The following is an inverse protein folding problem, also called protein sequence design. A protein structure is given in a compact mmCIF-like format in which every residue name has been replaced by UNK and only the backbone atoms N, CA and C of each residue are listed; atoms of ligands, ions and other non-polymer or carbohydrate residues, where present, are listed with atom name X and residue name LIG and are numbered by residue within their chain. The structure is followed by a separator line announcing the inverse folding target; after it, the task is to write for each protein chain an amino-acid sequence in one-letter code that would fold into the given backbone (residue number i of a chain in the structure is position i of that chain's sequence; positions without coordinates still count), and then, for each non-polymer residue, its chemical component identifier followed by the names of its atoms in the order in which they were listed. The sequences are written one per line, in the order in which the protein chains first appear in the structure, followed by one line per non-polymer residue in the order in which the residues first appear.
data_IF_718679232096
#
_entry.id   IF_718679232096
#
_cell.length_a   1.000
_cell.length_b   1.000
_cell.length_c   1.000
_cell.angle_alpha   90.00
_cell.angle_beta   90.00
_cell.angle_gamma   90.00
#
_symmetry.space_group_name_H-M   'P 1'
#
loop_
_entity.id
_entity.type
_entity.pdbx_description
1 polymer ?
#
# COMPACT_ATOMS: atom_id res chain seq x y z
N UNK A 1 45.18 -36.20 -13.76
CA UNK A 1 45.46 -37.56 -12.67
C UNK A 1 46.73 -37.93 -11.74
N UNK A 2 47.01 -37.99 -10.58
CA UNK A 2 48.97 -38.37 -10.66
C UNK A 2 48.61 -38.86 -9.83
N UNK A 3 49.44 -40.46 -9.91
CA UNK A 3 49.65 -41.13 -9.09
C UNK A 3 50.99 -41.24 -8.13
N UNK A 4 50.53 -41.21 -7.00
CA UNK A 4 50.90 -41.13 -5.72
C UNK A 4 51.97 -42.74 -5.33
N UNK A 5 50.75 -43.55 -5.05
CA UNK A 5 51.38 -44.98 -5.07
C UNK A 5 50.04 -46.11 -5.77
N UNK A 6 50.27 -47.24 -5.81
CA UNK A 6 49.27 -47.91 -5.79
C UNK A 6 47.95 -47.74 -5.65
N UNK A 7 47.79 -47.43 -4.34
CA UNK A 7 46.50 -47.45 -3.80
C UNK A 7 45.95 -45.50 -3.90
N UNK A 8 46.76 -44.59 -4.16
CA UNK A 8 46.43 -43.27 -3.98
C UNK A 8 46.68 -42.87 -5.16
N UNK A 9 45.68 -41.67 -5.97
CA UNK A 9 45.70 -41.01 -6.76
C UNK A 9 45.10 -39.76 -7.01
N UNK A 10 45.91 -38.40 -7.07
CA UNK A 10 45.07 -37.16 -7.07
C UNK A 10 45.30 -36.68 -7.75
N UNK A 11 43.93 -35.76 -7.93
CA UNK A 11 43.56 -34.11 -9.38
C UNK A 11 44.37 -33.41 -8.33
N UNK A 12 44.99 -33.02 -9.03
CA UNK A 12 45.60 -31.73 -9.17
C UNK A 12 45.22 -30.72 -10.18
N UNK A 13 44.68 -29.80 -10.10
CA UNK A 13 44.07 -28.70 -11.44
C UNK A 13 45.67 -28.40 -11.43
N UNK A 14 46.03 -28.54 -13.06
CA UNK A 14 47.35 -27.60 -13.52
C UNK A 14 46.77 -27.00 -14.82
N UNK A 15 45.61 -26.38 -15.31
CA UNK A 15 44.69 -25.66 -15.73
C UNK A 15 44.56 -24.54 -15.21
N UNK A 16 44.85 -23.42 -16.05
CA UNK A 16 44.29 -21.86 -15.61
C UNK A 16 43.19 -21.40 -16.41
N UNK A 17 42.41 -21.01 -15.57
CA UNK A 17 40.77 -20.39 -16.14
C UNK A 17 41.23 -18.99 -16.79
N UNK A 18 41.95 -19.03 -17.99
CA UNK A 18 41.83 -17.57 -18.74
C UNK A 18 40.45 -17.08 -19.69
N UNK A 19 40.21 -16.10 -18.95
CA UNK A 19 38.58 -15.29 -19.55
C UNK A 19 38.86 -15.06 -21.79
N UNK A 20 38.38 -15.64 -22.51
CA UNK A 20 38.39 -15.66 -23.39
C UNK A 20 38.59 -14.29 -24.17
N UNK A 21 37.63 -12.95 -23.10
CA UNK A 21 37.62 -11.53 -23.36
C UNK A 21 38.51 -10.88 -23.01
N UNK A 22 39.24 -10.89 -22.01
CA UNK A 22 40.07 -10.10 -21.34
C UNK A 22 41.61 -10.48 -21.23
N UNK A 23 41.38 -12.18 -21.80
CA UNK A 23 43.12 -12.50 -22.24
C UNK A 23 43.68 -12.41 -20.75
N UNK A 24 43.03 -12.86 -19.59
CA UNK A 24 43.63 -12.53 -18.61
C UNK A 24 42.97 -13.76 -17.16
N UNK A 25 43.04 -14.11 -15.87
CA UNK A 25 42.91 -14.88 -15.13
C UNK A 25 42.68 -13.86 -13.64
N UNK A 26 41.66 -14.46 -12.97
CA UNK A 26 41.23 -13.75 -11.78
C UNK A 26 42.31 -14.26 -10.84
N UNK A 27 42.81 -15.51 -11.10
CA UNK A 27 43.59 -16.42 -9.78
C UNK A 27 44.98 -15.62 -9.71
N UNK A 28 45.30 -15.23 -10.17
CA UNK A 28 47.17 -14.18 -9.94
C UNK A 28 46.55 -12.66 -10.50
N UNK A 29 46.33 -12.27 -10.79
CA UNK A 29 45.58 -10.75 -11.37
C UNK A 29 44.96 -10.45 -10.49
N UNK A 30 43.64 -11.07 -9.56
CA UNK A 30 42.99 -10.67 -9.18
C UNK A 30 41.78 -10.08 -10.07
N UNK A 31 40.48 -9.68 -9.62
CA UNK A 31 39.46 -8.85 -10.41
C UNK A 31 39.43 -7.29 -10.68
N UNK A 32 39.35 -7.23 -12.06
CA UNK A 32 38.91 -6.01 -12.44
C UNK A 32 37.94 -5.26 -11.94
N UNK A 33 38.11 -3.90 -10.95
CA UNK A 33 37.08 -3.63 -10.62
C UNK A 33 36.41 -2.58 -11.58
N UNK A 34 34.68 -2.66 -11.68
CA UNK A 34 34.08 -2.17 -12.49
C UNK A 34 33.88 -0.77 -12.35
N UNK A 35 34.49 0.26 -11.70
CA UNK A 35 35.19 1.69 -11.41
C UNK A 35 36.97 1.52 -11.26
N UNK A 36 37.34 1.56 -11.60
CA UNK A 36 39.08 1.54 -11.70
C UNK A 36 39.39 2.71 -10.79
N UNK A 37 39.82 2.47 -9.20
CA UNK A 37 40.11 3.79 -8.41
C UNK A 37 40.71 2.54 -7.58
N UNK A 38 41.67 3.52 -6.52
CA UNK A 38 42.69 2.75 -5.30
C UNK A 38 41.65 2.30 -4.47
N UNK A 39 42.44 0.96 -3.67
CA UNK A 39 41.34 0.75 -2.69
C UNK A 39 41.17 1.39 -1.27
N UNK A 40 41.99 2.38 -1.12
CA UNK A 40 41.88 3.19 0.15
C UNK A 40 40.35 4.32 0.20
N UNK A 41 40.04 4.53 -1.45
CA UNK A 41 39.26 5.61 -1.98
C UNK A 41 37.95 4.52 -2.22
N UNK A 42 37.66 3.27 -2.14
CA UNK A 42 36.62 2.45 -3.13
C UNK A 42 35.57 2.76 -2.34
N UNK A 43 35.54 2.48 -0.91
CA UNK A 43 34.55 2.88 -0.12
C UNK A 43 33.94 4.18 -0.04
N UNK A 44 34.22 5.50 -0.63
CA UNK A 44 34.01 6.35 -0.44
C UNK A 44 33.69 6.85 -1.76
N UNK A 45 34.10 6.29 -3.00
CA UNK A 45 33.09 6.40 -4.21
C UNK A 45 32.08 5.28 -4.60
N UNK A 46 32.12 4.46 -4.01
CA UNK A 46 30.61 3.63 -4.12
C UNK A 46 29.54 4.23 -2.99
N UNK A 47 29.73 5.32 -1.94
CA UNK A 47 29.25 6.04 -1.47
C UNK A 47 28.13 7.12 -2.11
N UNK A 48 29.31 7.66 -2.47
CA UNK A 48 29.08 8.96 -3.51
C UNK A 48 28.09 8.57 -4.80
N UNK A 49 28.65 7.13 -5.46
CA UNK A 49 27.45 6.87 -6.72
C UNK A 49 26.42 6.00 -5.78
N UNK A 50 26.12 5.30 -5.49
CA UNK A 50 24.73 4.78 -4.67
C UNK A 50 24.22 6.04 -4.03
N UNK A 51 24.38 7.25 -3.50
CA UNK A 51 23.88 8.64 -2.91
C UNK A 51 23.78 9.52 -3.91
N UNK A 52 24.19 8.85 -5.20
CA UNK A 52 24.01 9.84 -6.50
C UNK A 52 22.40 9.29 -7.28
N UNK A 53 22.82 7.81 -6.97
CA UNK A 53 21.79 7.01 -7.59
C UNK A 53 20.19 7.38 -7.14
N UNK A 54 20.73 7.04 -5.79
CA UNK A 54 19.19 7.37 -4.22
C UNK A 54 18.28 8.72 -4.72
N UNK A 55 19.42 9.49 -4.59
CA UNK A 55 19.30 11.12 -4.95
C UNK A 55 17.99 11.36 -6.13
N UNK A 56 18.50 11.05 -7.22
CA UNK A 56 17.67 10.76 -8.66
C UNK A 56 16.70 10.36 -8.51
N UNK A 57 17.13 8.64 -8.46
CA UNK A 57 15.24 7.83 -7.79
C UNK A 57 14.23 8.53 -7.01
N UNK A 58 14.55 9.48 -5.69
CA UNK A 58 14.40 10.18 -5.27
C UNK A 58 13.30 11.35 -5.45
N UNK A 59 13.95 11.80 -6.15
CA UNK A 59 13.36 12.76 -7.11
C UNK A 59 12.58 12.39 -8.11
N UNK A 60 12.68 11.26 -8.89
CA UNK A 60 11.57 11.00 -9.52
C UNK A 60 10.32 10.35 -8.94
N UNK A 61 10.74 9.43 -8.23
CA UNK A 61 9.85 8.86 -7.63
C UNK A 61 9.04 9.84 -6.27
N UNK A 62 9.41 11.04 -5.68
CA UNK A 62 8.83 11.96 -5.18
C UNK A 62 7.96 13.29 -6.43
N UNK A 63 8.43 13.28 -7.21
CA UNK A 63 7.73 13.80 -8.72
C UNK A 63 6.06 13.53 -8.74
N UNK A 64 6.64 11.84 -9.06
CA UNK A 64 5.84 10.95 -9.46
C UNK A 64 4.39 10.90 -8.30
N UNK A 65 5.02 11.17 -6.94
CA UNK A 65 3.96 10.82 -5.88
C UNK A 65 3.21 11.94 -5.79
N UNK A 66 3.52 13.03 -5.96
CA UNK A 66 3.11 14.28 -6.13
C UNK A 66 1.90 14.61 -6.93
N UNK A 67 2.01 13.75 -8.16
CA UNK A 67 1.25 14.17 -9.07
C UNK A 67 0.18 13.28 -8.98
N UNK A 68 0.79 11.46 -8.41
CA UNK A 68 -0.68 11.23 -7.95
C UNK A 68 -1.34 11.22 -6.52
N UNK A 69 -0.56 11.75 -5.81
CA UNK A 69 -1.56 12.46 -4.79
C UNK A 69 -2.78 13.74 -5.22
N UNK A 70 -1.91 14.92 -6.10
CA UNK A 70 -2.42 15.51 -6.98
C UNK A 70 -4.12 15.61 -7.38
N UNK A 71 -4.08 14.11 -8.29
CA UNK A 71 -5.18 13.89 -9.12
C UNK A 71 -6.02 12.94 -8.08
N UNK A 72 -5.63 12.47 -6.90
CA UNK A 72 -6.48 11.97 -5.66
C UNK A 72 -7.27 13.05 -5.39
N UNK A 73 -6.60 13.86 -4.61
CA UNK A 73 -7.08 15.29 -4.42
C UNK A 73 -8.20 15.88 -4.93
N UNK A 74 -8.18 16.00 -6.70
CA UNK A 74 -8.65 16.40 -7.30
C UNK A 74 -9.75 15.15 -7.48
N UNK A 75 -9.75 14.15 -7.61
CA UNK A 75 -10.86 13.46 -7.36
C UNK A 75 -12.00 13.59 -6.46
N UNK A 76 -11.08 13.40 -5.48
CA UNK A 76 -11.93 13.48 -4.23
C UNK A 76 -13.08 14.39 -3.80
N UNK A 77 -12.28 15.84 -4.15
CA UNK A 77 -13.37 17.27 -4.87
C UNK A 77 -14.20 16.85 -5.27
N UNK A 78 -13.73 16.32 -6.67
CA UNK A 78 -14.92 16.55 -7.50
C UNK A 78 -16.37 15.27 -7.04
N UNK A 79 -15.44 14.11 -6.46
CA UNK A 79 -16.32 13.42 -5.52
C UNK A 79 -17.60 14.69 -4.39
N UNK A 80 -16.71 14.96 -3.54
CA UNK A 80 -17.48 15.90 -2.24
C UNK A 80 -18.41 16.49 -3.16
N UNK A 81 -17.96 17.66 -3.95
CA UNK A 81 -18.62 18.34 -4.63
C UNK A 81 -20.06 17.83 -5.67
N UNK A 82 -20.18 16.51 -5.70
CA UNK A 82 -20.70 16.19 -6.67
C UNK A 82 -22.52 16.72 -6.30
N UNK A 83 -23.19 17.06 -7.08
CA UNK A 83 -24.55 16.91 -6.62
C UNK A 83 -25.40 15.43 -6.79
N UNK A 84 -24.68 14.91 -7.38
CA UNK A 84 -25.36 13.87 -8.32
C UNK A 84 -25.72 12.46 -7.33
N UNK A 85 -26.07 11.52 -7.43
CA UNK A 85 -27.04 10.02 -6.83
C UNK A 85 -25.28 9.64 -5.90
N UNK A 86 -25.09 8.99 -4.91
CA UNK A 86 -24.15 8.20 -4.33
C UNK A 86 -23.86 7.04 -5.47
N UNK A 87 -24.92 6.45 -6.04
CA UNK A 87 -24.43 5.37 -7.18
C UNK A 87 -23.86 5.41 -8.18
N UNK A 88 -24.13 6.99 -9.06
CA UNK A 88 -23.45 7.86 -10.23
C UNK A 88 -22.37 7.99 -9.70
N UNK A 89 -21.93 8.79 -8.61
CA UNK A 89 -20.76 8.79 -8.46
C UNK A 89 -19.79 7.93 -7.83
N UNK A 90 -20.49 7.01 -7.26
CA UNK A 90 -19.76 5.51 -6.80
C UNK A 90 -19.11 4.99 -8.29
N UNK A 91 -20.20 4.41 -9.35
CA UNK A 91 -19.91 4.52 -10.82
C UNK A 91 -18.57 4.69 -11.48
N UNK A 92 -18.60 6.11 -11.12
CA UNK A 92 -17.79 7.15 -11.92
C UNK A 92 -16.28 7.19 -11.89
N UNK A 93 -16.05 7.43 -10.47
CA UNK A 93 -15.21 7.40 -10.00
C UNK A 93 -14.41 6.58 -8.42
N UNK A 94 -14.94 5.28 -8.05
CA UNK A 94 -15.18 4.67 -6.99
C UNK A 94 -13.51 3.80 -7.50
N UNK A 95 -13.32 3.13 -9.08
CA UNK A 95 -12.65 2.61 -9.28
C UNK A 95 -11.36 3.22 -9.32
N UNK A 96 -11.53 4.53 -10.16
CA UNK A 96 -9.79 5.44 -10.23
C UNK A 96 -9.10 5.94 -8.96
N UNK A 97 -10.32 6.29 -7.81
CA UNK A 97 -9.89 6.32 -6.45
C UNK A 97 -8.61 5.07 -6.05
N UNK A 98 -10.09 3.97 -6.38
CA UNK A 98 -9.36 3.18 -5.68
C UNK A 98 -7.87 2.69 -5.95
N UNK A 99 -8.16 2.82 -7.31
CA UNK A 99 -6.07 2.75 -7.71
C UNK A 99 -5.34 3.65 -7.52
N UNK A 100 -6.02 4.39 -7.17
CA UNK A 100 -4.18 6.05 -6.66
C UNK A 100 -4.27 5.68 -4.95
N UNK A 101 -5.35 5.51 -4.32
CA UNK A 101 -5.29 4.94 -2.95
C UNK A 101 -3.99 3.67 -2.62
N UNK A 102 -4.13 2.79 -3.54
CA UNK A 102 -3.45 1.76 -3.57
C UNK A 102 -2.11 1.65 -3.32
N UNK A 103 -1.87 2.67 -4.01
CA UNK A 103 -0.33 3.60 -4.42
C UNK A 103 0.31 3.85 -2.48
N UNK A 104 -0.61 4.44 -1.90
CA UNK A 104 -0.07 5.24 -0.78
C UNK A 104 -0.01 3.73 0.29
N UNK A 105 0.67 4.46 1.43
CA UNK A 105 0.90 3.33 2.61
C UNK A 105 -0.42 3.56 3.33
N UNK A 106 -0.57 2.13 3.98
CA UNK A 106 -1.95 1.89 4.70
C UNK A 106 -3.11 2.27 3.34
N UNK A 107 -3.53 2.06 2.79
CA UNK A 107 -4.51 2.63 2.00
C UNK A 107 -5.69 3.00 2.26
N UNK A 108 -6.20 2.03 2.91
CA UNK A 108 -7.42 1.51 3.50
C UNK A 108 -7.62 2.84 5.03
N UNK A 109 -6.57 2.76 5.60
CA UNK A 109 -6.41 4.21 6.66
C UNK A 109 -6.55 5.33 6.23
N UNK A 110 -5.80 5.62 5.17
CA UNK A 110 -5.58 7.06 4.34
C UNK A 110 -7.25 7.37 4.32
N UNK A 111 -7.92 6.39 3.67
CA UNK A 111 -9.15 7.10 3.21
C UNK A 111 -10.09 6.88 4.63
N UNK A 112 -10.32 5.66 5.26
CA UNK A 112 -10.95 5.81 6.81
C UNK A 112 -10.88 6.67 7.39
N UNK A 113 -9.83 7.97 7.71
CA UNK A 113 -9.19 8.78 8.58
C UNK A 113 -10.07 9.62 7.96
N UNK A 114 -10.01 10.19 6.56
CA UNK A 114 -10.47 11.30 6.12
C UNK A 114 -12.18 10.81 6.22
N UNK A 115 -12.61 9.36 6.12
CA UNK A 115 -14.35 9.56 5.98
C UNK A 115 -14.66 9.88 7.55
N UNK A 116 -13.55 9.73 8.58
CA UNK A 116 -14.17 10.10 10.06
C UNK A 116 -14.65 11.23 9.97
N UNK A 117 -13.91 12.35 9.24
CA UNK A 117 -13.99 13.86 9.56
C UNK A 117 -15.46 14.49 9.04
N UNK A 118 -16.20 13.27 8.64
CA UNK A 118 -17.03 13.89 7.41
C UNK A 118 -18.53 13.42 7.48
N UNK A 119 -18.26 12.03 8.50
CA UNK A 119 -19.01 11.02 8.76
C UNK A 119 -20.60 11.80 8.99
N UNK A 120 -20.40 12.44 10.14
CA UNK A 120 -21.71 13.62 10.56
C UNK A 120 -21.87 15.06 9.64
N UNK A 121 -20.62 15.50 9.06
CA UNK A 121 -21.09 17.06 8.27
C UNK A 121 -21.60 16.74 6.43
N UNK A 122 -20.88 15.45 6.31
CA UNK A 122 -20.71 15.19 4.52
C UNK A 122 -20.91 13.86 4.53
N UNK A 123 -22.06 13.20 5.26
CA UNK A 123 -22.58 11.96 4.99
C UNK A 123 -21.90 11.14 3.78
N UNK A 124 -22.73 11.67 2.19
CA UNK A 124 -22.55 11.19 0.98
C UNK A 124 -21.15 11.14 0.57
N UNK A 125 -20.04 11.67 1.42
CA UNK A 125 -18.73 11.64 0.73
C UNK A 125 -17.82 10.08 1.55
N UNK A 126 -18.62 10.76 2.48
CA UNK A 126 -17.86 9.78 4.73
C UNK A 126 -18.60 8.01 3.35
N UNK A 127 -19.96 8.17 2.95
CA UNK A 127 -20.09 6.54 2.30
C UNK A 127 -19.25 6.76 1.55
N UNK A 128 -18.86 7.28 0.64
CA UNK A 128 -18.05 7.21 -0.92
C UNK A 128 -16.92 6.54 -0.25
N UNK A 129 -15.85 7.10 0.84
CA UNK A 129 -15.02 6.70 1.06
C UNK A 129 -15.03 5.80 2.06
N UNK A 130 -15.76 5.09 3.21
CA UNK A 130 -16.14 4.13 3.46
C UNK A 130 -15.86 2.71 2.54
N UNK A 131 -16.88 2.54 1.87
CA UNK A 131 -17.22 1.76 0.58
C UNK A 131 -16.11 1.27 0.11
N UNK A 132 -14.57 2.65 -0.01
CA UNK A 132 -13.40 2.05 -0.62
C UNK A 132 -12.77 1.13 0.42
N UNK A 133 -12.36 1.91 1.54
CA UNK A 133 -12.17 1.23 2.84
C UNK A 133 -12.30 0.05 2.98
N UNK A 134 -13.65 -0.33 3.25
CA UNK A 134 -13.95 -1.96 3.09
C UNK A 134 -13.21 -3.29 1.90
N UNK A 135 -13.76 -2.06 1.20
CA UNK A 135 -12.87 -3.02 0.25
C UNK A 135 -11.51 -3.45 -0.17
N UNK A 136 -10.60 -1.99 0.47
CA UNK A 136 -9.58 -2.44 0.65
C UNK A 136 -9.03 -3.25 1.93
N UNK A 137 -9.67 -3.53 2.67
CA UNK A 137 -9.52 -4.02 4.00
C UNK A 137 -10.96 -4.07 4.42
N UNK A 138 -11.31 -5.32 4.87
CA UNK A 138 -12.79 -6.10 5.36
C UNK A 138 -12.41 -6.36 6.73
N UNK A 139 -11.67 -6.54 7.11
CA UNK A 139 -11.23 -6.96 8.60
C UNK A 139 -10.85 -5.83 9.78
N UNK A 140 -11.14 -4.96 9.19
CA UNK A 140 -11.52 -3.76 10.34
C UNK A 140 -12.94 -3.43 10.68
N UNK A 141 -13.81 -3.99 11.15
CA UNK A 141 -15.26 -3.48 11.98
C UNK A 141 -15.24 -1.87 11.91
N UNK A 142 -14.61 -0.86 12.75
CA UNK A 142 -14.73 0.31 12.44
C UNK A 142 -14.90 0.79 11.08
N UNK A 143 -14.58 0.34 10.10
CA UNK A 143 -15.11 1.03 8.94
C UNK A 143 -16.69 0.82 8.67
N UNK A 144 -16.83 -0.35 8.77
CA UNK A 144 -18.71 -1.15 8.78
C UNK A 144 -19.59 -0.36 9.97
N UNK A 145 -18.66 -0.19 11.14
CA UNK A 145 -19.79 1.01 12.66
C UNK A 145 -20.10 2.61 11.88
N UNK A 146 -18.58 2.91 11.09
CA UNK A 146 -18.70 4.54 10.61
C UNK A 146 -19.44 4.73 9.12
N UNK A 147 -19.21 3.67 8.50
CA UNK A 147 -20.25 3.80 7.25
C UNK A 147 -21.63 3.31 7.38
N UNK A 148 -22.37 2.67 8.45
CA UNK A 148 -23.36 2.56 9.09
C UNK A 148 -24.02 3.74 9.31
N UNK A 149 -23.17 4.18 10.21
CA UNK A 149 -23.72 5.87 10.33
C UNK A 149 -23.72 6.68 9.68
N UNK A 150 -22.64 6.87 8.85
CA UNK A 150 -22.59 7.60 7.85
C UNK A 150 -24.57 7.40 6.77
N UNK A 151 -24.35 6.45 6.48
CA UNK A 151 -25.89 6.06 6.02
C UNK A 151 -26.95 6.17 6.62
N UNK A 152 -27.28 6.43 7.82
CA UNK A 152 -27.88 6.38 8.69
C UNK A 152 -28.22 8.46 8.94
N UNK A 153 -27.30 9.13 8.48
CA UNK A 153 -27.02 10.54 8.45
C UNK A 153 -27.73 10.66 7.27
N UNK A 154 -27.64 9.19 6.22
CA UNK A 154 -28.34 9.99 4.49
C UNK A 154 -29.73 9.11 4.60
N UNK A 155 -30.46 9.18 5.73
CA UNK A 155 -31.58 8.77 6.34
C UNK A 155 -31.56 7.17 5.51
N UNK A 156 -30.52 6.70 5.30
CA UNK A 156 -30.76 5.11 4.57
C UNK A 156 -30.28 4.12 5.59
N UNK A 157 -31.27 4.23 6.48
CA UNK A 157 -31.04 2.63 7.38
C UNK A 157 -31.80 1.78 7.28
N UNK A 158 -31.87 0.98 6.18
CA UNK A 158 -31.79 -0.24 5.39
C UNK A 158 -30.80 -0.51 5.14
N UNK A 159 -29.87 0.06 4.59
CA UNK A 159 -28.45 0.33 4.07
C UNK A 159 -27.44 -0.29 5.31
N UNK A 160 -27.57 1.19 6.44
CA UNK A 160 -27.14 0.70 7.75
C UNK A 160 -26.86 -0.46 7.98
N UNK A 161 -28.20 -0.92 8.31
CA UNK A 161 -28.26 -2.33 8.90
C UNK A 161 -27.62 -3.01 8.08
N UNK A 162 -27.72 -3.15 6.57
CA UNK A 162 -26.95 -3.90 5.72
C UNK A 162 -25.79 -4.12 5.78
N UNK A 163 -25.19 -2.76 6.03
CA UNK A 163 -23.73 -2.63 6.47
C UNK A 163 -23.03 -2.98 7.66
N UNK A 164 -24.31 -2.91 8.45
CA UNK A 164 -23.88 -4.02 9.92
C UNK A 164 -23.59 -5.17 10.70
N UNK A 165 -24.75 -6.13 9.57
CA UNK A 165 -24.75 -7.25 9.14
C UNK A 165 -23.71 -7.84 8.59
N UNK A 166 -23.31 -7.50 7.25
CA UNK A 166 -21.80 -7.45 6.78
C UNK A 166 -20.71 -7.61 7.62
N UNK A 167 -20.61 -6.63 8.11
CA UNK A 167 -19.23 -6.46 9.37
C UNK A 167 -19.36 -7.60 10.34
N UNK A 168 -20.62 -7.89 10.88
CA UNK A 168 -21.20 -8.77 12.27
C UNK A 168 -20.26 -10.41 11.36
N UNK A 169 -21.09 -10.76 10.13
CA UNK A 169 -20.66 -11.91 9.42
C UNK A 169 -19.11 -11.77 9.70
N UNK A 170 -18.31 -10.96 9.52
CA UNK A 170 -16.79 -10.91 8.89
C UNK A 170 -15.78 -11.05 10.28
N UNK A 171 -16.56 -10.50 11.67
CA UNK A 171 -16.19 -10.20 12.85
C UNK A 171 -15.63 -11.40 13.35
N UNK A 172 -14.08 -11.34 13.61
CA UNK A 172 -13.44 -13.03 14.02
C UNK A 172 -13.78 -12.54 15.61
N UNK A 173 -13.63 -11.81 16.50
CA UNK A 173 -13.79 -11.81 17.94
C UNK A 173 -15.05 -11.48 18.14
N UNK A 174 -15.20 -11.40 19.65
CA UNK A 174 -16.06 -11.01 20.49
C UNK A 174 -16.48 -8.93 20.36
N UNK A 175 -15.19 -8.73 21.11
CA UNK A 175 -15.49 -7.06 20.73
C UNK A 175 -15.63 -6.60 19.69
N UNK A 176 -15.67 -6.77 18.58
CA UNK A 176 -15.52 -6.34 17.20
C UNK A 176 -17.17 -6.37 17.22
N UNK A 177 -17.86 -7.89 17.53
CA UNK A 177 -19.38 -7.98 17.51
C UNK A 177 -20.23 -7.39 18.10
N UNK A 178 -19.76 -7.16 19.89
CA UNK A 178 -20.50 -6.34 20.67
C UNK A 178 -20.78 -4.65 20.06
N UNK A 179 -19.15 -4.40 19.94
CA UNK A 179 -19.20 -2.95 18.99
C UNK A 179 -20.25 -2.31 17.55
N UNK A 180 -20.31 -3.83 16.79
CA UNK A 180 -21.19 -3.57 15.84
C UNK A 180 -22.58 -3.80 16.40
N UNK A 181 -23.04 -4.56 17.26
CA UNK A 181 -24.12 -5.26 17.86
C UNK A 181 -24.76 -3.65 18.56
N UNK A 182 -23.71 -2.98 19.64
CA UNK A 182 -24.30 -1.60 19.92
C UNK A 182 -24.12 -0.62 19.15
N UNK A 183 -23.91 -0.50 18.01
CA UNK A 183 -23.75 0.37 16.52
C UNK A 183 -25.40 0.37 16.39
N UNK A 184 -25.64 -0.94 15.82
CA UNK A 184 -27.20 -1.10 15.35
C UNK A 184 -28.09 -0.77 16.56
N UNK A 185 -27.88 -0.94 17.81
CA UNK A 185 -28.85 -1.21 19.32
C UNK A 185 -28.68 1.27 19.02
N UNK A 186 -27.66 1.95 19.03
CA UNK A 186 -27.58 3.32 18.98
C UNK A 186 -28.58 3.72 17.51
N UNK A 187 -28.29 3.27 16.41
CA UNK A 187 -29.12 3.60 15.02
C UNK A 187 -30.28 3.55 15.56
N UNK A 188 -31.26 2.47 15.92
CA UNK A 188 -32.31 2.30 16.12
C UNK A 188 -33.17 2.61 17.20
N UNK A 189 -32.59 3.44 18.29
CA UNK A 189 -33.11 4.28 19.26
C UNK A 189 -33.91 5.44 18.74
N UNK A 190 -35.28 5.81 18.98
CA UNK A 190 -35.84 6.53 18.22
C UNK A 190 -35.42 7.83 18.70
N UNK A 191 -35.04 9.19 17.75
CA UNK A 191 -34.60 10.87 18.11
C UNK A 191 -35.96 11.17 18.83
N UNK A 192 -34.80 11.03 20.33
CA UNK A 192 -36.16 11.68 21.10
C UNK A 192 -35.66 13.81 20.55
N UNK A 193 -36.72 14.03 20.37
CA UNK A 193 -36.67 15.69 19.70
C UNK A 193 -36.66 16.19 20.94
N UNK A 194 -35.73 17.36 20.95
CA UNK A 194 -35.56 18.30 21.54
C UNK A 194 -36.63 19.65 20.71
#
# INVERSE_FOLDING_TARGET
MFSINDELRMFIATGTAINPVTQTNWETVGVKPDVAIGADEALEKAVEMANKVVETNWLTEKSRREVEVDRLLTLLQKVRLSDKPLSDVKSTYAAKVSELVKQLPEPDRVIAEMAYEYWDKEPKYAVFLFDIAVQLNNQNMYFFAYWARALAELNNMQQAKNVIEQGLKLASDKEDKDMLQDTLADLEQPVVGL
#
